data_IF_421751312632
#
_entry.id   IF_421751312632
#
_cell.length_a   1.000
_cell.length_b   1.000
_cell.length_c   1.000
_cell.angle_alpha   90.00
_cell.angle_beta   90.00
_cell.angle_gamma   90.00
#
_symmetry.space_group_name_H-M   'P 1'
#
loop_
_entity.id
_entity.type
_entity.pdbx_description
1 polymer ?
#
# COMPACT_ATOMS: atom_id res chain seq x y z
N UNK A 1 -22.01 -11.96 -14.30
CA UNK A 1 -20.41 -11.03 -14.81
C UNK A 1 -20.68 -10.49 -13.37
N UNK A 2 -19.18 -10.74 -12.57
CA UNK A 2 -18.98 -9.97 -11.16
C UNK A 2 -18.79 -8.32 -11.58
N UNK A 3 -19.09 -7.43 -10.92
CA UNK A 3 -18.81 -6.42 -11.48
C UNK A 3 -17.27 -6.07 -11.31
N UNK A 4 -16.59 -5.16 -12.50
CA UNK A 4 -15.26 -4.88 -12.21
C UNK A 4 -14.93 -3.86 -11.15
N UNK A 5 -15.72 -3.54 -10.52
CA UNK A 5 -16.00 -3.09 -9.38
C UNK A 5 -15.39 -3.73 -7.95
N UNK A 6 -16.15 -5.07 -7.84
CA UNK A 6 -15.82 -5.99 -7.06
C UNK A 6 -14.49 -6.54 -7.36
N UNK A 7 -13.86 -6.39 -8.05
CA UNK A 7 -12.37 -7.17 -8.28
C UNK A 7 -11.51 -6.63 -7.91
N UNK A 8 -10.58 -7.36 -6.75
CA UNK A 8 -9.16 -6.75 -6.71
C UNK A 8 -8.08 -6.15 -7.81
N UNK A 9 -7.52 -5.01 -7.63
CA UNK A 9 -6.97 -4.56 -8.15
C UNK A 9 -5.47 -5.08 -8.52
N UNK A 10 -4.75 -5.03 -9.61
CA UNK A 10 -3.44 -5.40 -9.89
C UNK A 10 -2.77 -5.12 -10.22
N UNK A 11 -1.45 -4.85 -9.97
CA UNK A 11 0.12 -4.14 -10.36
C UNK A 11 -0.58 -4.13 -11.99
N UNK A 12 0.80 -2.50 -12.56
CA UNK A 12 0.69 -2.84 -13.66
C UNK A 12 1.68 -3.46 -14.52
N UNK A 13 1.03 -4.17 -15.54
CA UNK A 13 1.51 -5.03 -16.56
C UNK A 13 3.35 -5.29 -16.39
N UNK A 14 3.80 -3.87 -16.50
CA UNK A 14 5.09 -3.44 -16.93
C UNK A 14 5.86 -3.18 -15.53
N UNK A 15 4.91 -3.38 -14.19
CA UNK A 15 5.74 -3.22 -13.28
C UNK A 15 6.31 -4.61 -13.00
N UNK A 16 5.79 -5.12 -13.16
CA UNK A 16 6.27 -6.82 -12.69
C UNK A 16 6.67 -7.67 -13.63
N UNK A 17 7.20 -7.12 -15.12
CA UNK A 17 7.98 -8.06 -15.91
C UNK A 17 8.85 -8.25 -16.14
N UNK A 18 9.47 -9.67 -15.95
CA UNK A 18 10.83 -10.05 -15.76
C UNK A 18 11.58 -9.60 -16.54
N UNK A 19 11.31 -8.91 -18.09
CA UNK A 19 12.41 -8.30 -19.10
C UNK A 19 12.70 -6.94 -18.44
N UNK A 20 11.79 -6.15 -17.47
CA UNK A 20 11.85 -4.81 -17.21
C UNK A 20 12.79 -5.02 -15.43
N UNK A 21 13.78 -5.88 -15.74
CA UNK A 21 14.56 -5.98 -14.15
C UNK A 21 15.13 -5.22 -13.79
N UNK A 22 15.03 -4.42 -12.69
CA UNK A 22 15.79 -3.41 -12.27
C UNK A 22 16.79 -3.85 -10.70
N UNK A 23 17.88 -2.90 -10.81
CA UNK A 23 19.10 -3.83 -9.51
C UNK A 23 18.33 -3.26 -7.36
N UNK A 24 16.94 -2.68 -8.16
CA UNK A 24 16.40 -2.35 -6.57
C UNK A 24 15.08 -2.32 -6.97
N UNK A 25 14.36 -2.58 -5.71
CA UNK A 25 12.84 -2.79 -5.66
C UNK A 25 12.33 -1.54 -6.08
N UNK A 26 11.21 -1.48 -6.74
CA UNK A 26 10.83 -0.03 -7.13
C UNK A 26 9.52 -0.01 -6.35
N UNK A 27 9.20 0.71 -6.13
CA UNK A 27 7.68 0.99 -5.50
C UNK A 27 6.81 2.43 -6.15
N UNK A 28 5.80 2.03 -6.62
CA UNK A 28 4.86 3.19 -6.94
C UNK A 28 3.21 3.57 -6.00
N UNK A 29 2.73 4.35 -6.53
CA UNK A 29 1.26 4.79 -5.84
C UNK A 29 0.69 3.46 -6.04
N UNK A 30 -0.64 2.82 -4.86
CA UNK A 30 -1.26 2.06 -5.70
C UNK A 30 -2.55 2.27 -5.21
N UNK A 31 -3.23 3.80 -5.71
CA UNK A 31 -4.76 4.69 -5.08
C UNK A 31 -5.62 3.79 -5.53
N UNK A 32 -5.78 2.91 -6.91
CA UNK A 32 -6.88 1.90 -6.97
C UNK A 32 -7.19 0.73 -6.12
N UNK A 33 -6.23 0.63 -5.23
CA UNK A 33 -6.13 -0.16 -3.92
C UNK A 33 -6.69 -0.18 -2.72
N UNK A 34 -6.54 1.47 -2.51
CA UNK A 34 -6.83 2.24 -1.25
C UNK A 34 -8.47 2.24 -1.99
N UNK A 35 -8.97 2.95 -3.13
CA UNK A 35 -10.15 2.45 -3.07
C UNK A 35 -11.00 1.24 -3.40
N UNK A 36 -10.48 0.10 -4.08
CA UNK A 36 -11.02 -1.06 -3.39
C UNK A 36 -10.86 -1.24 -1.97
N UNK A 37 -9.80 -0.99 -0.95
CA UNK A 37 -9.98 -1.39 0.37
C UNK A 37 -11.19 -0.74 1.18
N UNK A 38 -11.14 0.90 0.73
CA UNK A 38 -12.44 1.25 1.19
C UNK A 38 -13.94 1.12 0.93
N UNK A 39 -14.10 0.34 0.03
CA UNK A 39 -15.25 -0.02 -0.69
C UNK A 39 -16.00 -1.55 0.10
N UNK A 40 -14.75 -2.17 -0.59
CA UNK A 40 -14.64 -3.70 0.04
C UNK A 40 -14.73 -4.11 1.24
N UNK A 41 -14.03 -3.37 2.21
CA UNK A 41 -13.37 -3.77 3.29
C UNK A 41 -13.54 -2.75 4.64
N UNK A 42 -13.52 -1.60 4.18
CA UNK A 42 -14.46 -0.62 5.21
C UNK A 42 -15.53 -0.28 5.52
N UNK A 43 -16.49 0.10 4.25
CA UNK A 43 -17.52 0.42 3.97
C UNK A 43 -18.67 -1.18 4.50
N UNK A 44 -19.60 -0.88 5.97
CA UNK A 44 -20.46 -1.42 5.72
C UNK A 44 -20.94 -2.74 4.91
N UNK A 45 -21.45 -1.78 3.91
CA UNK A 45 -21.97 -2.56 2.76
C UNK A 45 -20.96 -3.43 1.35
N UNK A 46 -19.73 -3.27 1.70
CA UNK A 46 -18.86 -4.00 1.38
C UNK A 46 -18.82 -5.32 1.37
N UNK A 47 -18.51 -6.28 0.24
CA UNK A 47 -18.70 -7.75 -0.04
C UNK A 47 -17.93 -8.49 0.90
N UNK A 48 -16.68 -7.84 1.53
CA UNK A 48 -15.91 -8.75 2.70
C UNK A 48 -15.60 -7.90 4.09
N UNK A 49 -16.75 -6.94 4.04
CA UNK A 49 -16.75 -5.57 5.36
C UNK A 49 -15.89 -6.51 6.89
N UNK A 50 -15.25 -6.17 7.37
CA UNK A 50 -14.81 -6.62 8.84
C UNK A 50 -14.99 -5.46 9.59
N UNK A 51 -15.68 -5.71 10.71
CA UNK A 51 -16.09 -4.46 11.37
C UNK A 51 -14.15 -4.24 12.40
N UNK A 52 -13.48 -5.57 12.70
CA UNK A 52 -12.57 -4.76 13.59
C UNK A 52 -11.18 -4.30 12.68
N UNK A 53 -12.10 -3.69 11.45
CA UNK A 53 -11.07 -2.46 10.37
C UNK A 53 -11.69 -1.81 10.30
N UNK A 54 -12.74 -0.95 11.81
CA UNK A 54 -13.04 0.29 11.66
C UNK A 54 -12.12 1.30 12.13
N UNK A 55 -10.96 0.97 12.74
CA UNK A 55 -10.05 1.86 13.08
C UNK A 55 -9.42 2.36 12.39
N UNK A 56 -9.57 1.66 11.08
CA UNK A 56 -8.71 1.96 9.90
C UNK A 56 -9.49 3.29 8.79
N UNK A 57 -10.49 3.24 8.88
CA UNK A 57 -11.11 4.88 8.53
C UNK A 57 -10.65 6.15 9.17
N UNK A 58 -10.11 6.50 10.42
CA UNK A 58 -9.67 7.29 11.01
C UNK A 58 -8.15 7.27 10.47
N UNK A 59 -7.55 5.90 10.09
CA UNK A 59 -6.02 6.26 9.93
C UNK A 59 -5.21 6.98 8.50
N UNK A 60 -4.89 7.72 8.53
CA UNK A 60 -4.29 8.38 7.17
C UNK A 60 -3.32 7.09 6.47
N UNK A 61 -4.10 6.22 5.50
CA UNK A 61 -3.74 5.54 4.82
C UNK A 61 -2.63 6.24 3.28
N UNK A 62 -2.30 5.14 3.40
CA UNK A 62 -1.32 5.21 1.65
C UNK A 62 -0.87 3.78 1.41
N UNK A 63 -1.07 3.62 0.13
CA UNK A 63 -0.85 2.43 -0.67
C UNK A 63 0.02 2.24 -1.71
N UNK A 64 0.50 1.28 -2.03
CA UNK A 64 2.01 1.11 -2.02
C UNK A 64 1.99 -0.08 -3.62
N UNK A 65 2.17 -0.54 -4.93
CA UNK A 65 2.97 -1.62 -5.41
C UNK A 65 4.26 -1.68 -4.87
N UNK A 66 5.07 -3.19 -4.46
CA UNK A 66 6.64 -3.53 -4.64
C UNK A 66 6.96 -4.28 -5.86
N UNK A 67 7.45 -3.89 -7.08
CA UNK A 67 7.92 -5.18 -7.64
C UNK A 67 9.10 -6.05 -7.24
N UNK A 68 8.65 -6.32 -6.47
CA UNK A 68 9.23 -7.59 -5.71
C UNK A 68 9.13 -7.47 -4.20
N UNK A 69 9.34 -9.40 -3.97
CA UNK A 69 8.79 -9.48 -2.61
C UNK A 69 9.94 -9.23 -1.48
N UNK A 70 9.39 -8.80 0.04
CA UNK A 70 10.41 -8.97 0.66
C UNK A 70 11.23 -10.25 1.72
N UNK A 71 12.01 -10.70 1.34
CA UNK A 71 12.38 -11.59 1.87
C UNK A 71 13.15 -11.07 2.94
N UNK A 72 13.07 -12.13 4.51
CA UNK A 72 13.39 -11.77 5.59
C UNK A 72 13.55 -13.32 6.26
N UNK A 73 14.99 -13.72 6.68
CA UNK A 73 15.42 -14.58 7.14
C UNK A 73 14.52 -16.22 6.65
N UNK A 74 14.77 -16.38 5.47
CA UNK A 74 14.21 -17.34 4.07
C UNK A 74 12.19 -17.37 4.48
N UNK A 75 11.77 -16.66 5.06
CA UNK A 75 10.59 -16.00 5.01
C UNK A 75 10.35 -15.08 3.53
N UNK A 76 8.78 -15.14 3.05
CA UNK A 76 8.89 -13.91 1.71
C UNK A 76 7.81 -13.44 2.64
N UNK A 77 7.50 -11.90 2.69
CA UNK A 77 6.20 -11.04 3.05
C UNK A 77 5.68 -10.73 1.65
N UNK A 78 4.41 -10.73 1.93
CA UNK A 78 3.39 -10.37 0.26
C UNK A 78 2.54 -9.22 0.73
N UNK A 79 3.08 -8.46 1.78
CA UNK A 79 2.72 -7.65 1.65
C UNK A 79 3.25 -6.71 3.96
N UNK A 80 3.11 -5.70 3.53
CA UNK A 80 3.46 -4.99 4.74
C UNK A 80 3.12 -3.88 4.85
N UNK A 81 2.97 -3.54 6.70
CA UNK A 81 2.20 -2.18 6.79
C UNK A 81 3.34 -1.68 7.85
N UNK A 82 3.78 -0.27 7.79
CA UNK A 82 4.70 0.24 8.02
C UNK A 82 3.96 1.79 8.32
N UNK A 83 4.76 2.43 9.51
CA UNK A 83 4.69 4.17 9.62
C UNK A 83 5.60 4.79 8.73
N UNK A 84 4.80 5.89 8.53
CA UNK A 84 5.80 6.30 8.02
C UNK A 84 6.89 7.59 8.63
N UNK A 85 7.88 7.21 8.92
CA UNK A 85 8.84 7.42 9.76
C UNK A 85 9.89 8.33 8.49
N UNK A 86 9.74 9.74 8.91
CA UNK A 86 10.41 10.64 8.14
C UNK A 86 11.76 10.68 10.09
N UNK A 87 12.41 10.19 9.54
CA UNK A 87 13.96 10.37 10.95
C UNK A 87 15.38 10.55 10.03
N UNK A 88 15.20 11.63 9.48
CA UNK A 88 15.83 12.58 9.11
C UNK A 88 16.22 13.68 9.38
N UNK A 89 17.29 14.58 8.93
CA UNK A 89 17.18 15.95 8.66
C UNK A 89 17.93 16.95 7.62
N UNK A 90 18.00 17.38 7.25
CA UNK A 90 18.44 18.26 5.63
C UNK A 90 17.88 17.43 4.46
N UNK A 91 18.30 17.41 3.94
CA UNK A 91 18.23 16.34 2.29
C UNK A 91 17.75 15.05 2.49
N UNK A 92 17.71 14.48 3.59
CA UNK A 92 17.65 13.25 3.03
C UNK A 92 16.03 13.60 3.25
N UNK A 93 15.40 14.22 4.66
CA UNK A 93 13.91 14.67 4.45
C UNK A 93 13.61 14.86 3.15
N UNK A 94 14.65 15.99 2.68
CA UNK A 94 13.39 16.59 1.65
C UNK A 94 13.28 15.85 0.95
N UNK A 95 14.10 15.13 0.05
CA UNK A 95 13.78 13.85 -0.62
C UNK A 95 12.84 12.96 -0.21
N UNK A 96 12.61 12.40 0.67
CA UNK A 96 11.28 11.61 1.64
C UNK A 96 10.20 12.33 1.54
N UNK A 97 10.02 13.49 1.62
CA UNK A 97 9.08 14.80 1.40
C UNK A 97 8.39 14.90 -0.09
N UNK A 98 9.48 15.20 -0.66
CA UNK A 98 8.95 15.34 -2.04
C UNK A 98 8.77 13.78 -2.64
N UNK A 99 9.28 12.65 -2.37
CA UNK A 99 8.39 12.11 -2.91
C UNK A 99 6.86 11.06 -2.51
N UNK A 100 6.48 11.44 -1.56
CA UNK A 100 5.46 11.46 -0.89
C UNK A 100 4.51 12.50 -1.29
N UNK A 101 4.76 13.67 -1.81
CA UNK A 101 4.00 14.87 -2.97
C UNK A 101 3.85 14.17 -4.62
N UNK A 102 4.78 13.42 -4.75
CA UNK A 102 4.81 13.41 -6.18
C UNK A 102 3.93 11.88 -6.26
N UNK A 103 3.49 10.91 -5.18
CA UNK A 103 3.11 10.18 -5.08
C UNK A 103 1.48 10.13 -4.40
N UNK A 104 1.69 10.58 -3.67
CA UNK A 104 0.15 11.12 -2.82
C UNK A 104 -0.66 12.61 -3.29
N UNK A 105 0.02 13.73 -3.38
CA UNK A 105 -0.23 14.86 -3.16
C UNK A 105 0.06 15.68 -2.03
N UNK A 106 0.32 14.86 -0.63
CA UNK A 106 0.93 14.74 0.48
C UNK A 106 1.38 14.93 1.20
N UNK A 107 1.86 14.85 2.26
CA UNK A 107 2.84 14.09 3.43
C UNK A 107 1.64 13.01 3.77
N UNK A 108 1.66 12.05 4.30
CA UNK A 108 1.05 11.23 4.98
C UNK A 108 1.29 12.02 6.97
N UNK A 109 0.26 12.49 7.36
CA UNK A 109 0.86 12.78 8.63
C UNK A 109 0.41 11.91 10.06
N UNK A 110 1.56 11.73 10.80
CA UNK A 110 1.88 10.44 11.88
C UNK A 110 1.53 11.44 13.19
N UNK A 111 -0.36 10.93 13.36
CA UNK A 111 -1.34 11.45 14.30
C UNK A 111 -0.21 10.84 15.35
N UNK A 112 -0.16 11.67 17.04
CA UNK A 112 0.61 11.37 17.82
C UNK A 112 -0.47 10.45 18.96
N UNK A 113 -1.99 10.59 18.17
CA UNK A 113 -3.14 9.96 19.01
C UNK A 113 -3.63 8.70 18.55
N UNK A 114 -3.17 8.66 16.76
CA UNK A 114 -4.05 7.83 16.08
C UNK A 114 -2.68 6.86 14.97
N UNK A 115 -2.52 6.15 14.80
CA UNK A 115 -1.47 5.47 14.43
C UNK A 115 -1.76 5.39 12.83
N UNK A 116 -1.03 6.39 12.20
CA UNK A 116 -0.93 6.61 10.65
C UNK A 116 0.06 5.23 10.21
N UNK A 117 -0.90 4.79 9.12
CA UNK A 117 -0.10 3.58 9.09
C UNK A 117 0.15 3.55 7.26
N UNK A 118 0.95 3.62 6.61
CA UNK A 118 1.02 3.45 5.45
C UNK A 118 1.24 2.08 4.95
N UNK A 119 0.25 1.61 4.39
CA UNK A 119 0.23 -0.13 4.12
C UNK A 119 1.04 -0.23 2.53
N UNK A 120 2.07 -0.88 2.70
CA UNK A 120 2.96 -1.38 1.63
C UNK A 120 2.57 -2.56 0.89
N UNK A 121 1.53 -2.76 0.45
CA UNK A 121 0.45 -3.80 -0.68
C UNK A 121 1.51 -4.66 -1.74
N UNK A 122 2.21 -5.62 -1.51
CA UNK A 122 2.74 -6.33 -2.20
C UNK A 122 2.10 -6.94 -3.27
N UNK A 123 3.34 -6.49 -5.15
CA UNK A 123 2.40 -6.91 -5.75
C UNK A 123 2.02 -8.42 -6.37
N UNK A 124 2.66 -8.94 -5.50
CA UNK A 124 2.76 -10.76 -5.49
C UNK A 124 1.42 -11.38 -5.25
N UNK A 125 0.20 -10.93 -4.81
CA UNK A 125 -1.08 -11.33 -4.39
C UNK A 125 -2.31 -11.42 -4.87
N UNK A 126 -1.94 -12.15 -6.00
CA UNK A 126 -2.68 -12.58 -6.77
C UNK A 126 -3.79 -13.95 -6.40
N UNK A 127 -3.53 -14.86 -5.56
CA UNK A 127 -4.33 -15.67 -4.77
C UNK A 127 -4.18 -16.63 -3.30
N UNK A 128 -3.76 -15.69 -2.28
CA UNK A 128 -4.29 -16.28 -1.08
C UNK A 128 -4.46 -15.63 0.27
N UNK A 129 -4.09 -13.78 -0.07
CA UNK A 129 -3.96 -12.89 0.97
C UNK A 129 -5.88 -13.15 1.62
N UNK A 130 -6.07 -13.86 2.71
CA UNK A 130 -7.62 -13.54 3.46
C UNK A 130 -6.74 -12.31 4.54
N UNK A 131 -7.56 -11.28 3.87
CA UNK A 131 -8.08 -10.36 5.58
C UNK A 131 -8.63 -10.06 5.88
#
# INVERSE_FOLDING_TARGET
MANDDERRPYPPVNFIDSDNWQPYTRLIPANEVHEWISRQILSDTGSIYNPDHEHLLEADLCFMWASGSFAKKGRYVLGQAEQVMLRAGGWQKARMEQQMYEWFGRIPEVHHYSSSRLLLTNAVTSNSAHW
#
